data_IF_320884870265
#
_entry.id   IF_320884870265
#
_cell.length_a   1.000
_cell.length_b   1.000
_cell.length_c   1.000
_cell.angle_alpha   90.00
_cell.angle_beta   90.00
_cell.angle_gamma   90.00
#
_symmetry.space_group_name_H-M   'P 1'
#
loop_
_entity.id
_entity.type
_entity.pdbx_description
1 polymer ?
#
# COMPACT_ATOMS: atom_id res chain seq x y z
N UNK A 1 -23.57 -43.51 -42.96
CA UNK A 1 -23.39 -44.06 -41.80
C UNK A 1 -22.18 -43.92 -40.83
N UNK A 2 -22.06 -43.38 -39.34
CA UNK A 2 -20.84 -42.95 -38.89
C UNK A 2 -19.55 -43.62 -38.72
N UNK A 3 -18.74 -43.05 -38.74
CA UNK A 3 -17.31 -43.22 -38.44
C UNK A 3 -16.46 -42.31 -37.19
N UNK A 4 -17.19 -41.84 -36.35
CA UNK A 4 -16.59 -41.36 -34.97
C UNK A 4 -14.86 -42.64 -34.27
N UNK A 5 -14.26 -42.07 -35.28
CA UNK A 5 -12.52 -42.52 -34.96
C UNK A 5 -11.54 -41.57 -35.48
N UNK A 6 -11.51 -40.36 -34.86
CA UNK A 6 -10.49 -39.59 -34.63
C UNK A 6 -10.15 -38.38 -34.06
N UNK A 7 -9.73 -39.06 -32.11
CA UNK A 7 -9.91 -38.66 -31.39
C UNK A 7 -9.16 -39.36 -30.43
N UNK A 8 -7.98 -39.90 -30.53
CA UNK A 8 -6.60 -40.61 -30.21
C UNK A 8 -5.87 -40.29 -30.87
N UNK A 9 -5.31 -39.12 -31.08
CA UNK A 9 -3.43 -38.76 -31.52
C UNK A 9 -3.04 -37.80 -31.21
N UNK A 10 -4.03 -37.10 -29.84
CA UNK A 10 -3.13 -35.65 -29.05
C UNK A 10 -2.77 -35.79 -27.82
N UNK A 11 -2.18 -36.60 -27.01
CA UNK A 11 -1.83 -37.26 -25.89
C UNK A 11 -0.19 -37.37 -25.50
N UNK A 12 0.46 -36.94 -26.67
CA UNK A 12 2.10 -37.45 -26.32
C UNK A 12 2.63 -36.00 -26.48
N UNK A 13 2.25 -34.58 -25.88
CA UNK A 13 3.10 -33.58 -25.79
C UNK A 13 3.09 -33.42 -23.92
N UNK A 14 3.98 -34.49 -23.34
CA UNK A 14 4.44 -34.28 -21.51
C UNK A 14 5.78 -34.03 -21.98
N UNK A 15 6.11 -32.73 -20.96
CA UNK A 15 7.21 -32.67 -20.40
C UNK A 15 8.66 -33.05 -20.91
N UNK A 16 9.41 -32.49 -21.22
CA UNK A 16 10.89 -32.51 -20.81
C UNK A 16 11.16 -32.22 -19.63
N UNK A 17 11.63 -32.47 -18.51
CA UNK A 17 12.22 -31.82 -17.42
C UNK A 17 13.92 -32.15 -17.41
N UNK A 18 14.37 -31.35 -17.68
CA UNK A 18 15.90 -31.31 -17.64
C UNK A 18 16.47 -31.63 -16.24
N UNK A 19 16.95 -33.24 -16.11
CA UNK A 19 17.39 -33.66 -14.61
C UNK A 19 18.90 -32.81 -13.87
N UNK A 20 18.75 -31.58 -13.53
CA UNK A 20 20.38 -31.44 -13.49
C UNK A 20 20.41 -31.72 -11.78
N UNK A 21 20.94 -32.64 -11.04
CA UNK A 21 21.54 -32.62 -9.64
C UNK A 21 23.24 -33.13 -10.30
N UNK A 22 23.89 -31.92 -9.81
CA UNK A 22 25.24 -31.89 -8.75
C UNK A 22 25.92 -30.26 -8.65
N UNK A 23 26.10 -30.52 -7.07
CA UNK A 23 26.83 -29.33 -6.60
C UNK A 23 27.63 -28.84 -7.05
N UNK A 24 28.11 -27.40 -7.09
CA UNK A 24 29.01 -26.99 -6.23
C UNK A 24 28.81 -25.48 -5.65
N UNK A 25 29.33 -25.72 -4.44
CA UNK A 25 29.07 -25.05 -3.36
C UNK A 25 29.86 -23.50 -3.59
N UNK A 26 29.20 -22.39 -3.58
CA UNK A 26 29.46 -21.35 -4.09
C UNK A 26 29.26 -20.67 -2.45
N UNK A 27 29.70 -20.49 -1.72
CA UNK A 27 29.54 -19.87 0.02
C UNK A 27 29.43 -18.09 -0.95
N UNK A 28 28.36 -18.27 -0.79
CA UNK A 28 27.71 -16.70 -0.79
C UNK A 28 27.15 -16.52 0.68
N UNK A 29 27.78 -15.60 1.29
CA UNK A 29 27.43 -15.05 2.67
C UNK A 29 26.08 -14.31 2.55
N UNK A 30 25.05 -14.95 2.77
CA UNK A 30 23.46 -14.79 3.06
C UNK A 30 23.50 -14.10 4.59
N UNK A 31 24.29 -12.82 4.95
CA UNK A 31 23.46 -12.46 6.01
C UNK A 31 22.23 -12.86 6.58
N UNK A 32 22.18 -13.52 7.64
CA UNK A 32 20.72 -13.93 7.77
C UNK A 32 19.77 -12.96 8.10
N UNK A 33 19.01 -12.02 7.58
CA UNK A 33 17.81 -11.38 7.16
C UNK A 33 17.23 -11.39 8.71
N UNK A 34 17.84 -10.10 9.55
CA UNK A 34 17.73 -9.54 10.73
C UNK A 34 16.34 -9.54 10.63
N UNK A 35 15.67 -10.38 11.83
CA UNK A 35 14.31 -10.51 12.25
C UNK A 35 14.08 -9.15 12.97
N UNK A 36 12.85 -8.16 11.99
CA UNK A 36 11.93 -7.10 12.47
C UNK A 36 11.56 -7.34 14.37
N UNK A 37 12.51 -6.92 15.25
CA UNK A 37 12.06 -6.90 16.40
C UNK A 37 10.67 -6.04 16.52
N UNK A 38 9.90 -6.76 16.68
CA UNK A 38 8.19 -5.98 16.88
C UNK A 38 8.05 -5.30 18.28
N UNK A 39 8.91 -4.42 18.51
CA UNK A 39 9.12 -3.66 19.88
C UNK A 39 7.89 -2.55 20.30
N UNK A 40 7.51 -2.39 19.46
CA UNK A 40 6.37 -1.18 18.51
C UNK A 40 4.96 -1.32 19.34
N UNK A 41 4.48 -0.82 20.45
CA UNK A 41 2.95 -1.43 20.92
C UNK A 41 1.63 -1.27 19.65
N UNK A 42 1.10 -2.16 19.84
CA UNK A 42 -0.07 -2.03 18.81
C UNK A 42 -1.51 -1.35 18.92
N UNK A 43 -0.83 -0.69 20.31
CA UNK A 43 -2.22 -0.03 20.62
C UNK A 43 -1.20 1.34 21.03
N UNK A 44 -1.79 2.88 20.81
CA UNK A 44 -1.55 3.97 21.36
C UNK A 44 -2.32 4.25 22.79
N UNK A 45 -1.69 4.64 23.89
CA UNK A 45 -2.09 5.02 25.08
C UNK A 45 -3.34 6.18 24.72
N UNK A 46 -2.46 7.16 24.47
CA UNK A 46 -3.49 8.14 23.97
C UNK A 46 -3.30 8.88 22.14
N UNK A 47 -4.41 9.43 22.17
CA UNK A 47 -4.51 9.84 20.42
C UNK A 47 -4.74 11.53 20.87
N UNK A 48 -4.29 11.62 19.72
CA UNK A 48 -4.64 13.86 19.68
C UNK A 48 -5.74 13.51 18.46
N UNK A 49 -6.36 14.63 18.76
CA UNK A 49 -7.85 14.80 18.30
C UNK A 49 -7.07 15.49 16.52
N UNK A 50 -6.06 16.12 16.82
CA UNK A 50 -5.46 16.82 15.10
C UNK A 50 -4.86 16.41 14.32
N UNK A 51 -5.21 16.55 13.27
CA UNK A 51 -4.36 15.74 12.15
C UNK A 51 -3.19 15.16 12.17
N UNK A 52 -2.51 14.26 11.89
CA UNK A 52 -1.05 14.03 11.92
C UNK A 52 -0.23 14.37 10.40
N UNK A 53 -1.25 14.37 9.05
CA UNK A 53 -0.62 15.22 8.20
C UNK A 53 -1.93 15.29 7.17
N UNK A 54 -1.66 16.90 7.14
CA UNK A 54 -2.46 17.36 6.06
C UNK A 54 -2.08 18.20 4.79
N UNK A 55 -3.03 17.95 4.40
CA UNK A 55 -3.31 18.72 2.45
C UNK A 55 -4.83 19.71 2.17
N UNK A 56 -4.25 20.74 1.71
CA UNK A 56 -5.47 21.58 1.02
C UNK A 56 -4.56 22.15 0.18
N UNK A 57 -5.40 22.37 -1.04
CA UNK A 57 -5.25 22.90 -2.25
C UNK A 57 -6.51 23.60 -2.93
N UNK A 58 -6.55 24.79 -3.07
CA UNK A 58 -7.61 25.66 -3.48
C UNK A 58 -8.10 25.19 -4.85
N UNK A 59 -9.37 25.06 -5.15
CA UNK A 59 -10.10 24.73 -6.35
C UNK A 59 -10.86 25.91 -7.25
N UNK A 60 -10.19 25.55 -8.32
CA UNK A 60 -10.77 27.21 -9.27
C UNK A 60 -12.10 27.24 -9.46
N UNK A 61 -12.84 28.34 -8.76
CA UNK A 61 -14.27 28.42 -8.72
C UNK A 61 -14.83 29.89 -8.28
N UNK A 62 -14.76 30.46 -8.85
CA UNK A 62 -15.56 32.00 -8.81
C UNK A 62 -16.35 32.70 -8.26
N UNK A 63 -17.14 32.24 -7.41
CA UNK A 63 -18.46 31.91 -6.79
C UNK A 63 -18.29 31.28 -5.12
N UNK A 64 -17.60 30.44 -4.88
CA UNK A 64 -17.16 29.43 -3.96
C UNK A 64 -15.40 29.43 -3.53
N UNK A 65 -15.21 29.55 -2.46
CA UNK A 65 -13.87 29.10 -1.74
C UNK A 65 -13.49 27.81 -1.69
N UNK A 66 -13.96 26.70 -2.85
CA UNK A 66 -13.60 25.32 -2.40
C UNK A 66 -12.66 24.65 -2.07
N UNK A 67 -12.10 23.83 -1.79
CA UNK A 67 -10.91 23.43 -1.42
C UNK A 67 -10.82 21.63 -1.68
N UNK A 68 -9.86 21.27 -2.10
CA UNK A 68 -9.73 19.41 -2.16
C UNK A 68 -8.61 19.45 -0.93
N UNK A 69 -9.57 19.33 0.41
CA UNK A 69 -8.72 19.16 2.04
C UNK A 69 -8.57 17.81 2.46
N UNK A 70 -7.63 17.05 2.62
CA UNK A 70 -7.19 15.63 3.57
C UNK A 70 -6.71 15.77 4.56
N UNK A 71 -7.05 15.17 5.76
CA UNK A 71 -6.45 15.03 6.82
C UNK A 71 -6.56 13.85 7.60
N UNK A 72 -5.49 13.32 7.71
CA UNK A 72 -5.16 12.20 8.67
C UNK A 72 -4.86 12.11 10.07
N UNK A 73 -5.77 11.23 11.07
CA UNK A 73 -5.61 11.13 12.34
C UNK A 73 -5.20 10.12 12.78
N UNK A 74 -4.91 9.85 13.67
CA UNK A 74 -4.26 8.54 14.87
C UNK A 74 -5.59 8.25 15.02
N UNK A 75 -5.46 7.01 15.11
CA UNK A 75 -5.81 5.95 15.92
C UNK A 75 -5.85 5.14 16.90
N UNK A 76 -6.56 4.90 17.82
CA UNK A 76 -6.02 3.57 19.34
C UNK A 76 -5.27 2.38 18.58
N UNK A 77 -5.58 2.33 17.38
CA UNK A 77 -4.49 0.95 17.14
C UNK A 77 -3.76 2.05 16.10
N UNK A 78 -2.12 0.94 16.63
CA UNK A 78 -0.55 2.69 16.22
C UNK A 78 -0.51 2.11 14.79
N UNK A 79 -0.76 1.33 13.92
CA UNK A 79 -0.76 1.31 12.53
C UNK A 79 -1.90 1.68 11.91
N UNK A 80 -3.30 1.73 12.69
CA UNK A 80 -4.08 2.52 11.89
C UNK A 80 -5.14 3.81 11.83
N UNK A 81 -4.80 4.63 11.07
CA UNK A 81 -5.07 6.19 10.63
C UNK A 81 -6.36 5.87 10.03
N UNK A 82 -7.56 6.95 10.74
CA UNK A 82 -8.60 7.66 9.90
C UNK A 82 -7.70 8.80 8.93
N UNK A 83 -8.70 9.05 7.65
CA UNK A 83 -8.74 9.31 6.57
C UNK A 83 -9.52 10.42 6.72
N UNK A 84 -10.13 11.67 6.54
CA UNK A 84 -10.83 12.41 6.14
C UNK A 84 -11.20 13.33 5.16
N UNK A 85 -11.40 13.18 4.11
CA UNK A 85 -11.28 13.93 2.85
C UNK A 85 -12.71 15.11 2.48
N UNK A 86 -12.26 16.07 2.33
CA UNK A 86 -13.36 17.25 2.23
C UNK A 86 -13.18 17.56 0.20
N UNK A 87 -14.14 17.61 -0.15
CA UNK A 87 -14.09 18.09 -2.00
C UNK A 87 -15.45 18.91 -2.04
N UNK A 88 -15.31 20.62 -2.38
CA UNK A 88 -16.37 21.27 -2.36
C UNK A 88 -17.86 20.06 -1.44
N UNK A 89 -18.92 20.04 -1.21
CA UNK A 89 -20.09 19.40 -1.01
C UNK A 89 -19.56 18.26 -0.28
N UNK A 90 -18.41 17.14 -0.83
CA UNK A 90 -18.59 15.98 -0.82
C UNK A 90 -17.15 15.59 0.44
N UNK A 91 -18.03 14.93 1.10
CA UNK A 91 -17.01 14.49 2.29
C UNK A 91 -17.30 12.76 2.34
N UNK A 92 -15.36 12.55 2.34
CA UNK A 92 -15.19 11.17 2.29
C UNK A 92 -14.63 10.36 3.47
N UNK A 93 -15.08 9.19 4.27
CA UNK A 93 -13.55 8.72 5.19
C UNK A 93 -13.26 7.56 4.55
N UNK A 94 -12.08 7.21 4.88
CA UNK A 94 -11.16 6.28 4.47
C UNK A 94 -10.05 6.08 5.70
N UNK A 95 -9.40 4.74 5.52
CA UNK A 95 -8.66 4.08 6.36
C UNK A 95 -7.30 3.68 5.76
N UNK A 96 -6.23 4.13 6.50
CA UNK A 96 -5.03 4.02 5.90
C UNK A 96 -4.05 3.11 7.11
N UNK A 97 -3.82 2.11 6.98
CA UNK A 97 -3.22 0.87 7.43
C UNK A 97 -1.70 0.76 7.13
N UNK A 98 -0.89 0.49 7.78
CA UNK A 98 0.67 0.48 7.41
C UNK A 98 0.99 -0.85 8.40
N UNK A 99 1.46 -1.79 7.81
CA UNK A 99 2.20 -2.77 7.82
C UNK A 99 3.45 -2.38 9.27
N UNK A 100 3.42 -3.11 10.32
CA UNK A 100 4.13 -2.84 11.15
C UNK A 100 5.81 -3.19 10.69
N UNK A 101 6.37 -2.18 10.35
CA UNK A 101 8.12 -2.33 10.17
C UNK A 101 9.18 -1.70 10.89
N UNK A 102 8.47 -1.98 12.48
CA UNK A 102 9.63 -1.68 13.60
C UNK A 102 9.91 -0.75 13.80
N UNK A 103 9.25 0.37 13.24
CA UNK A 103 9.02 1.86 13.54
C UNK A 103 7.94 2.54 13.87
N UNK A 104 7.81 3.48 14.26
CA UNK A 104 6.31 4.06 14.55
C UNK A 104 5.93 4.73 12.93
N UNK A 105 5.17 4.62 12.92
CA UNK A 105 4.00 4.56 11.81
C UNK A 105 4.15 5.88 11.17
N UNK A 106 5.02 7.00 10.30
CA UNK A 106 4.67 8.44 10.09
C UNK A 106 4.11 8.10 8.54
N UNK A 107 3.06 9.05 8.76
CA UNK A 107 1.98 9.64 7.50
C UNK A 107 2.73 10.77 6.80
N UNK A 108 2.46 10.64 5.64
CA UNK A 108 2.65 12.23 4.81
C UNK A 108 2.01 12.09 3.80
N UNK A 109 1.38 13.31 3.33
CA UNK A 109 0.78 13.84 2.37
C UNK A 109 1.65 14.55 1.11
N UNK A 110 1.36 14.19 -0.28
CA UNK A 110 2.41 15.10 -1.33
C UNK A 110 1.80 15.03 -2.34
N UNK A 111 1.74 16.55 -2.47
CA UNK A 111 1.20 16.41 -4.15
C UNK A 111 1.06 15.31 -5.01
N UNK A 112 0.00 15.10 -5.79
CA UNK A 112 -0.15 14.02 -6.50
C UNK A 112 -0.02 14.61 -8.23
N UNK A 113 -0.08 13.79 -9.11
CA UNK A 113 0.44 14.32 -10.70
C UNK A 113 -0.76 15.12 -11.80
N UNK A 114 -2.00 15.22 -10.67
CA UNK A 114 -3.02 15.71 -11.64
C UNK A 114 -3.34 16.40 -10.99
N UNK A 115 -3.72 17.87 -11.33
CA UNK A 115 -4.60 18.77 -11.17
C UNK A 115 -5.54 18.27 -9.34
N UNK A 116 -5.53 19.03 -8.67
CA UNK A 116 -6.30 18.94 -7.74
C UNK A 116 -6.46 17.38 -6.90
N UNK A 117 -5.13 16.84 -6.95
CA UNK A 117 -4.81 15.63 -6.58
C UNK A 117 -4.02 15.57 -5.36
N UNK A 118 -3.74 14.74 -4.41
CA UNK A 118 -2.48 13.91 -3.54
C UNK A 118 -2.66 13.00 -3.08
N UNK A 119 -0.75 12.17 -2.92
CA UNK A 119 -1.10 10.90 -2.55
C UNK A 119 -0.55 10.90 -1.08
N UNK A 120 -1.32 9.91 -0.42
CA UNK A 120 -1.37 9.52 0.96
C UNK A 120 -0.18 8.46 0.88
N UNK A 121 0.58 8.37 1.73
CA UNK A 121 1.83 7.37 1.89
C UNK A 121 2.32 7.67 3.52
N UNK A 122 3.25 6.97 3.44
CA UNK A 122 3.76 7.12 4.79
C UNK A 122 5.37 6.60 4.53
N UNK A 123 6.59 6.78 5.55
CA UNK A 123 8.06 6.51 5.57
C UNK A 123 8.23 5.46 5.62
N UNK A 124 9.08 4.85 5.25
CA UNK A 124 9.83 3.88 5.54
C UNK A 124 11.14 3.84 6.78
N UNK A 125 11.82 3.06 6.77
CA UNK A 125 12.54 2.93 7.92
C UNK A 125 13.83 3.92 8.04
N UNK A 126 14.33 3.59 6.06
CA UNK A 126 15.07 5.00 5.58
C UNK A 126 14.51 5.67 5.33
N UNK A 127 13.63 6.45 5.40
CA UNK A 127 12.40 8.05 5.48
C UNK A 127 11.98 7.94 3.99
N UNK A 128 12.15 6.97 3.02
CA UNK A 128 11.68 6.74 2.03
C UNK A 128 10.22 7.30 2.02
N UNK A 129 9.21 7.99 0.94
CA UNK A 129 8.29 7.90 1.01
C UNK A 129 7.50 6.70 0.39
N UNK A 130 6.65 5.75 0.61
CA UNK A 130 5.88 5.00 0.30
C UNK A 130 4.43 5.29 0.00
N UNK A 131 4.20 5.68 -1.74
CA UNK A 131 2.87 5.72 -1.89
C UNK A 131 1.95 5.01 -2.00
N UNK A 132 0.83 5.13 -0.97
CA UNK A 132 -0.36 4.34 -1.24
C UNK A 132 -1.53 4.22 -1.33
N UNK A 133 -2.35 5.62 -1.13
CA UNK A 133 -2.88 5.97 -2.14
C UNK A 133 -3.68 7.45 -2.26
N UNK A 134 -3.97 7.39 -3.66
CA UNK A 134 -3.75 8.61 -4.67
C UNK A 134 -5.90 9.28 -4.31
N UNK A 135 -5.49 10.51 -4.04
CA UNK A 135 -7.07 10.94 -3.76
C UNK A 135 -6.62 12.28 -4.97
N UNK A 136 -8.16 12.06 -5.92
CA UNK A 136 -8.07 12.74 -7.31
C UNK A 136 -9.16 12.73 -7.60
N UNK A 137 -10.03 13.89 -8.70
CA UNK A 137 -10.96 14.10 -9.34
C UNK A 137 -10.84 13.75 -10.69
N UNK A 138 -11.78 12.65 -10.78
CA UNK A 138 -12.09 12.03 -12.06
C UNK A 138 -13.32 12.48 -12.39
N UNK A 139 -13.68 12.95 -13.28
CA UNK A 139 -15.06 13.42 -13.87
C UNK A 139 -15.98 14.25 -12.88
N UNK A 140 -14.99 15.21 -12.12
CA UNK A 140 -15.74 16.14 -10.90
C UNK A 140 -16.49 15.01 -9.92
N UNK A 141 -16.21 14.01 -9.75
CA UNK A 141 -15.86 13.19 -8.67
C UNK A 141 -15.02 12.80 -7.77
N UNK A 142 -14.78 13.16 -6.47
CA UNK A 142 -13.94 12.63 -5.63
C UNK A 142 -13.57 10.95 -5.72
N UNK A 143 -12.50 10.40 -6.20
CA UNK A 143 -11.76 9.35 -6.62
C UNK A 143 -10.88 8.92 -5.50
N UNK A 144 -10.89 7.97 -4.74
CA UNK A 144 -9.98 7.29 -3.43
C UNK A 144 -9.14 5.93 -4.38
N UNK A 145 -7.93 6.15 -4.64
CA UNK A 145 -7.53 4.96 -5.20
C UNK A 145 -6.64 4.19 -4.78
N UNK A 146 -6.39 3.21 -4.46
CA UNK A 146 -5.14 2.61 -3.76
C UNK A 146 -3.96 2.52 -4.75
N UNK A 147 -2.66 2.44 -4.89
CA UNK A 147 -1.74 2.97 -5.88
C UNK A 147 -1.02 1.72 -5.31
N UNK A 148 -0.49 1.32 -3.89
CA UNK A 148 0.39 -0.01 -4.05
C UNK A 148 -0.18 -0.78 -2.36
N UNK A 149 0.13 -1.84 -2.25
CA UNK A 149 -0.39 -2.25 -0.97
C UNK A 149 1.00 -3.13 -0.47
N UNK A 150 1.29 -2.71 0.57
CA UNK A 150 2.49 -2.85 1.45
C UNK A 150 2.12 -4.60 2.42
N UNK A 151 3.23 -4.93 3.10
CA UNK A 151 3.01 -6.49 4.26
C UNK A 151 4.72 -6.43 4.22
N UNK A 152 4.54 -7.79 5.03
CA UNK A 152 5.50 -8.19 5.89
C UNK A 152 5.59 -9.50 5.36
N UNK A 153 7.23 -9.81 4.86
CA UNK A 153 7.34 -11.21 4.37
C UNK A 153 7.47 -11.95 6.05
N UNK A 154 6.49 -13.20 6.46
CA UNK A 154 7.10 -13.82 7.58
C UNK A 154 8.44 -14.73 7.18
N UNK A 155 9.52 -14.56 7.01
CA UNK A 155 10.59 -15.97 7.27
C UNK A 155 10.54 -16.78 8.43
N UNK A 156 10.29 -18.20 8.24
CA UNK A 156 10.67 -19.29 9.23
C UNK A 156 12.45 -19.56 9.33
N UNK A 157 12.78 -19.07 10.71
CA UNK A 157 13.62 -19.29 11.02
C UNK A 157 14.09 -20.51 11.52
N UNK A 158 14.73 -21.58 10.69
CA UNK A 158 14.71 -23.13 11.36
C UNK A 158 15.73 -22.68 12.79
N UNK A 159 14.99 -23.52 13.86
CA UNK A 159 15.47 -23.40 15.05
C UNK A 159 16.87 -24.59 14.17
#
# INVERSE_FOLDING_TARGET
MKHYSFLLLLALLCCNKPKNDDETAATGSGEPAKAINDTIPLTRETVENSPVASYSEKIQDELNDWRLAVDVYETKQTFKFLMKIEYMVQEAEDTLTIPNFGIMPKVEIRKGPEKESCIVGFLDKEGEFKEYKLIALKEKQLKISTLKYYGRARYKVSK
#
